data_IF_631854896270
#
_entry.id   IF_631854896270
#
_cell.length_a   1.000
_cell.length_b   1.000
_cell.length_c   1.000
_cell.angle_alpha   90.00
_cell.angle_beta   90.00
_cell.angle_gamma   90.00
#
_symmetry.space_group_name_H-M   'P 1'
#
loop_
_entity.id
_entity.type
_entity.pdbx_description
1 polymer ?
#
# COMPACT_ATOMS: atom_id res chain seq x y z
N UNK A 1 -31.05 37.81 72.49
CA UNK A 1 -32.10 37.49 71.42
C UNK A 1 -31.32 37.04 69.86
N UNK A 2 -30.37 36.67 69.91
CA UNK A 2 -29.56 36.56 68.64
C UNK A 2 -28.75 35.20 68.32
N UNK A 3 -29.87 34.20 68.54
CA UNK A 3 -29.37 32.54 68.26
C UNK A 3 -30.19 32.06 67.13
N UNK A 4 -31.51 33.19 66.43
CA UNK A 4 -31.94 32.57 65.29
C UNK A 4 -31.66 32.76 63.98
N UNK A 5 -30.44 33.71 63.84
CA UNK A 5 -30.71 34.19 62.69
C UNK A 5 -29.01 33.16 61.86
N UNK A 6 -28.49 32.25 63.21
CA UNK A 6 -27.12 31.66 62.03
C UNK A 6 -27.84 30.43 61.54
N UNK A 7 -29.05 29.73 62.03
CA UNK A 7 -29.68 28.50 61.69
C UNK A 7 -30.50 28.55 59.86
N UNK A 8 -30.96 29.97 60.08
CA UNK A 8 -31.62 30.03 58.90
C UNK A 8 -30.84 30.33 57.29
N UNK A 9 -29.59 31.28 57.66
CA UNK A 9 -28.18 31.02 56.60
C UNK A 9 -27.61 30.02 56.85
N UNK A 10 -27.47 28.65 57.35
CA UNK A 10 -26.99 27.74 57.32
C UNK A 10 -28.18 26.63 56.18
N UNK A 11 -29.21 26.08 56.79
CA UNK A 11 -30.37 25.84 55.48
C UNK A 11 -30.48 26.80 54.91
N UNK A 12 -30.33 28.03 54.02
CA UNK A 12 -30.36 28.64 52.90
C UNK A 12 -29.22 28.20 51.85
N UNK A 13 -27.61 28.06 52.72
CA UNK A 13 -27.00 27.80 51.75
C UNK A 13 -26.72 26.16 51.78
N UNK A 14 -27.34 25.19 52.38
CA UNK A 14 -27.56 23.99 52.12
C UNK A 14 -28.21 23.75 51.13
N UNK A 15 -29.70 24.42 50.74
CA UNK A 15 -30.57 24.25 49.62
C UNK A 15 -30.19 24.85 48.50
N UNK A 16 -28.75 25.63 48.68
CA UNK A 16 -28.10 26.31 47.39
C UNK A 16 -27.44 25.52 46.75
N UNK A 17 -27.17 24.54 47.87
CA UNK A 17 -25.58 23.86 47.26
C UNK A 17 -26.30 22.55 46.87
N UNK A 18 -28.07 22.29 47.26
CA UNK A 18 -28.61 20.62 46.58
C UNK A 18 -29.56 20.83 46.07
N UNK A 19 -29.24 22.11 45.17
CA UNK A 19 -29.30 22.40 43.24
C UNK A 19 -28.48 22.00 42.71
N UNK A 20 -28.34 20.98 42.90
CA UNK A 20 -26.80 19.97 41.58
C UNK A 20 -27.92 19.80 40.50
N UNK A 21 -28.39 20.49 39.96
CA UNK A 21 -28.59 20.38 38.55
C UNK A 21 -28.39 19.44 37.80
N UNK A 22 -29.50 18.78 37.84
CA UNK A 22 -29.17 17.46 36.46
C UNK A 22 -29.34 17.88 35.00
N UNK A 23 -28.00 18.29 34.92
CA UNK A 23 -27.95 18.90 33.35
C UNK A 23 -28.22 17.80 32.61
N UNK A 24 -29.48 17.40 32.11
CA UNK A 24 -30.46 16.88 31.23
C UNK A 24 -29.18 17.52 29.75
N UNK A 25 -28.33 16.06 29.42
CA UNK A 25 -28.07 16.20 28.37
C UNK A 25 -28.99 16.46 27.29
N UNK A 26 -28.82 17.87 26.64
CA UNK A 26 -29.64 18.25 25.64
C UNK A 26 -28.80 17.90 24.68
N UNK A 27 -29.25 16.62 23.81
CA UNK A 27 -29.20 15.95 22.94
C UNK A 27 -29.26 17.09 21.81
N UNK A 28 -28.03 17.84 21.24
CA UNK A 28 -28.30 19.13 20.42
C UNK A 28 -28.48 18.25 19.22
N UNK A 29 -29.31 19.11 18.39
CA UNK A 29 -29.51 18.37 17.12
C UNK A 29 -28.65 18.35 16.36
N UNK A 30 -27.65 18.33 16.17
CA UNK A 30 -26.31 17.45 15.71
C UNK A 30 -25.97 16.56 16.02
N UNK A 31 -26.21 15.69 17.09
CA UNK A 31 -26.15 14.49 17.24
C UNK A 31 -26.64 13.92 16.02
N UNK A 32 -28.07 13.59 15.44
CA UNK A 32 -28.36 13.18 14.12
C UNK A 32 -27.70 13.32 13.17
N UNK A 33 -26.94 14.58 13.03
CA UNK A 33 -26.00 14.97 12.04
C UNK A 33 -24.54 14.17 12.26
N UNK A 34 -24.28 14.35 13.59
CA UNK A 34 -22.75 13.27 13.66
C UNK A 34 -23.19 11.62 13.65
N UNK A 35 -24.02 11.39 14.02
CA UNK A 35 -24.57 9.76 14.21
C UNK A 35 -24.79 9.05 12.32
N UNK A 36 -26.09 10.23 11.50
CA UNK A 36 -25.75 10.13 10.13
C UNK A 36 -24.40 10.38 9.18
N UNK A 37 -23.89 10.62 9.54
CA UNK A 37 -21.93 11.16 8.68
C UNK A 37 -21.60 10.07 9.14
N UNK A 38 -21.32 9.53 10.43
CA UNK A 38 -20.33 7.89 10.81
C UNK A 38 -21.58 7.04 10.28
N UNK A 39 -22.33 6.96 10.43
CA UNK A 39 -23.53 5.86 9.97
C UNK A 39 -23.11 5.21 8.59
N UNK A 40 -23.10 6.35 7.92
CA UNK A 40 -22.51 6.42 6.40
C UNK A 40 -21.44 5.46 5.98
N UNK A 41 -20.78 6.09 6.36
CA UNK A 41 -19.09 4.88 6.11
C UNK A 41 -18.62 3.30 7.09
N UNK A 42 -19.63 3.84 8.36
CA UNK A 42 -19.96 2.67 8.90
C UNK A 42 -20.58 1.89 8.32
N UNK A 43 -21.65 1.81 7.86
CA UNK A 43 -22.80 0.78 6.87
C UNK A 43 -21.60 0.46 5.73
N UNK A 44 -21.42 1.14 5.13
CA UNK A 44 -20.50 0.85 3.77
C UNK A 44 -19.09 -0.12 4.20
N UNK A 45 -18.37 -0.18 5.23
CA UNK A 45 -17.39 -1.00 5.95
C UNK A 45 -17.84 -2.39 6.34
N UNK A 46 -19.25 -2.22 6.92
CA UNK A 46 -20.17 -3.30 6.98
C UNK A 46 -20.57 -4.06 6.15
N UNK A 47 -21.25 -3.35 5.04
CA UNK A 47 -21.89 -4.00 4.09
C UNK A 47 -20.73 -4.54 3.01
N UNK A 48 -19.66 -3.82 2.47
CA UNK A 48 -18.55 -4.17 1.56
C UNK A 48 -17.51 -4.89 1.89
N UNK A 49 -17.37 -4.60 3.51
CA UNK A 49 -15.93 -5.66 3.93
C UNK A 49 -15.84 -6.61 4.18
N UNK A 50 -17.34 -6.55 5.84
CA UNK A 50 -17.37 -7.58 6.71
C UNK A 50 -18.32 -8.65 5.95
N UNK A 51 -19.33 -7.87 4.81
CA UNK A 51 -20.29 -8.68 4.38
C UNK A 51 -19.83 -9.55 3.21
N UNK A 52 -18.91 -8.60 2.54
CA UNK A 52 -17.96 -9.42 1.08
C UNK A 52 -17.27 -10.29 1.88
N UNK A 53 -16.45 -10.41 2.59
CA UNK A 53 -15.24 -11.09 3.14
C UNK A 53 -15.85 -12.47 4.00
N UNK A 54 -17.05 -12.54 5.20
CA UNK A 54 -17.93 -13.01 5.03
C UNK A 54 -18.32 -14.31 4.15
N UNK A 55 -18.99 -13.69 3.11
CA UNK A 55 -19.20 -14.68 1.75
C UNK A 55 -18.22 -15.68 1.18
N UNK A 56 -16.96 -14.59 1.10
CA UNK A 56 -15.78 -15.51 0.96
C UNK A 56 -15.40 -16.59 1.65
N UNK A 57 -15.33 -16.30 2.95
CA UNK A 57 -15.45 -17.47 4.04
C UNK A 57 -16.34 -18.19 3.69
N UNK A 58 -17.61 -18.47 3.44
CA UNK A 58 -18.58 -19.30 3.27
C UNK A 58 -18.68 -20.06 1.68
N UNK A 59 -18.13 -19.36 0.79
CA UNK A 59 -17.27 -19.90 -0.36
C UNK A 59 -16.52 -21.40 0.11
N UNK A 60 -15.67 -21.25 0.63
CA UNK A 60 -14.87 -22.74 1.30
C UNK A 60 -15.64 -23.81 1.83
N UNK A 61 -16.76 -23.79 2.32
CA UNK A 61 -17.75 -24.76 2.11
C UNK A 61 -18.69 -24.95 1.43
N UNK A 62 -18.68 -24.22 0.45
CA UNK A 62 -19.49 -24.25 -1.14
C UNK A 62 -18.95 -25.26 -2.11
N UNK A 63 -19.43 -25.71 -2.61
CA UNK A 63 -19.33 -26.40 -3.93
C UNK A 63 -19.98 -26.14 -4.82
N UNK A 64 -19.96 -25.29 -5.91
CA UNK A 64 -20.78 -24.33 -6.65
C UNK A 64 -20.43 -25.05 -8.18
N UNK A 65 -21.66 -25.86 -8.65
CA UNK A 65 -21.49 -26.34 -10.42
C UNK A 65 -22.03 -25.23 -11.03
N UNK A 66 -20.83 -24.72 -12.14
CA UNK A 66 -20.93 -23.37 -13.08
C UNK A 66 -21.95 -24.19 -13.92
N UNK A 67 -22.27 -25.44 -14.14
CA UNK A 67 -22.97 -26.12 -15.39
C UNK A 67 -24.60 -26.39 -14.65
N UNK A 68 -25.05 -26.37 -13.64
CA UNK A 68 -26.13 -26.49 -12.87
C UNK A 68 -26.41 -25.18 -11.88
N UNK A 69 -25.61 -24.60 -11.69
CA UNK A 69 -25.83 -23.49 -11.27
C UNK A 69 -26.37 -24.07 -9.39
N UNK A 70 -26.43 -25.17 -9.10
CA UNK A 70 -26.72 -25.50 -7.93
C UNK A 70 -25.61 -25.30 -6.77
N UNK A 71 -25.59 -24.67 -5.73
CA UNK A 71 -25.01 -24.40 -4.55
C UNK A 71 -24.89 -25.47 -3.38
N UNK A 72 -24.01 -26.64 -3.59
CA UNK A 72 -24.39 -27.93 -2.70
C UNK A 72 -22.88 -27.33 -1.35
N UNK A 73 -23.75 -27.54 -0.03
CA UNK A 73 -22.60 -27.05 1.08
C UNK A 73 -22.41 -28.37 1.46
N UNK A 74 -21.12 -28.97 1.58
CA UNK A 74 -20.27 -29.99 1.89
C UNK A 74 -18.80 -29.72 2.55
N UNK A 75 -18.57 -29.93 3.48
CA UNK A 75 -16.99 -30.10 4.23
C UNK A 75 -16.11 -30.77 2.90
N UNK A 76 -16.28 -31.30 2.19
CA UNK A 76 -15.55 -31.88 1.20
C UNK A 76 -15.26 -31.09 0.33
N UNK A 77 -15.85 -29.89 -0.28
CA UNK A 77 -15.41 -28.76 -0.92
C UNK A 77 -14.00 -28.23 -0.21
N UNK A 78 -14.24 -27.85 1.41
CA UNK A 78 -12.89 -27.21 2.04
C UNK A 78 -11.64 -28.54 1.90
N UNK A 79 -12.18 -29.35 2.05
CA UNK A 79 -11.30 -30.50 1.70
C UNK A 79 -10.20 -30.66 0.23
N UNK A 80 -10.98 -30.45 -0.24
CA UNK A 80 -10.65 -30.63 -1.63
C UNK A 80 -9.85 -29.38 -2.01
N UNK A 81 -10.11 -28.01 -1.73
CA UNK A 81 -9.18 -26.98 -1.43
C UNK A 81 -8.21 -27.18 -0.80
N UNK A 82 -7.51 -27.92 0.33
CA UNK A 82 -6.54 -28.33 1.20
C UNK A 82 -5.55 -29.03 0.11
N UNK A 83 -6.38 -30.71 -0.35
CA UNK A 83 -5.33 -31.26 -1.21
C UNK A 83 -4.94 -30.64 -2.23
N UNK A 84 -5.63 -29.58 -2.79
CA UNK A 84 -5.44 -28.83 -4.03
C UNK A 84 -3.93 -28.35 -3.55
N UNK A 85 -3.95 -27.08 -2.40
CA UNK A 85 -2.70 -26.73 -1.80
C UNK A 85 -1.62 -27.52 -2.05
N UNK A 86 -1.27 -28.60 -1.70
CA UNK A 86 -0.07 -29.92 -1.79
C UNK A 86 -0.13 -30.26 -3.40
N UNK A 87 -1.11 -29.44 -3.87
CA UNK A 87 -0.77 -30.46 -5.85
C UNK A 87 0.56 -29.89 -5.94
N UNK A 88 1.93 -30.68 -6.41
CA UNK A 88 2.53 -29.97 -7.80
C UNK A 88 2.74 -29.08 -8.22
N UNK A 89 2.16 -28.59 -8.85
CA UNK A 89 1.45 -27.73 -9.71
C UNK A 89 1.30 -26.40 -9.25
N UNK A 90 0.50 -26.32 -7.87
CA UNK A 90 0.27 -25.12 -7.20
C UNK A 90 1.42 -25.15 -6.29
N UNK A 91 2.14 -25.81 -6.20
CA UNK A 91 4.07 -25.79 -5.48
C UNK A 91 4.69 -25.11 -6.03
N UNK A 92 5.06 -25.57 -7.11
CA UNK A 92 5.61 -24.82 -7.84
C UNK A 92 5.02 -23.47 -8.71
N UNK A 93 3.64 -23.48 -8.72
CA UNK A 93 3.68 -21.56 -8.91
C UNK A 93 3.54 -20.80 -7.74
N UNK A 94 3.75 -21.76 -6.71
CA UNK A 94 3.59 -20.64 -5.43
C UNK A 94 5.22 -20.18 -5.16
N UNK A 95 5.93 -21.14 -5.75
CA UNK A 95 7.60 -21.00 -5.36
C UNK A 95 8.03 -19.79 -6.58
N UNK A 96 7.45 -20.14 -7.75
CA UNK A 96 7.83 -19.09 -9.00
C UNK A 96 6.98 -17.66 -8.69
N UNK A 97 5.59 -17.72 -7.44
CA UNK A 97 5.32 -16.18 -7.64
C UNK A 97 5.96 -15.70 -6.53
N UNK A 98 6.47 -16.38 -5.15
CA UNK A 98 7.58 -16.02 -3.88
C UNK A 98 8.38 -15.46 -4.63
N UNK A 99 9.29 -16.39 -5.65
CA UNK A 99 10.36 -16.04 -6.21
C UNK A 99 10.40 -14.34 -7.30
N UNK A 100 9.36 -14.56 -7.71
CA UNK A 100 8.93 -13.06 -8.44
C UNK A 100 8.81 -11.97 -7.80
N UNK A 101 7.95 -11.97 -6.49
CA UNK A 101 7.81 -10.99 -5.75
C UNK A 101 9.20 -10.83 -5.37
N UNK A 102 9.75 -11.52 -4.59
CA UNK A 102 10.95 -11.21 -3.90
C UNK A 102 12.30 -10.66 -4.67
N UNK A 103 12.47 -10.86 -5.79
CA UNK A 103 13.24 -10.75 -6.73
C UNK A 103 12.77 -8.88 -7.10
N UNK A 104 11.43 -8.79 -7.54
CA UNK A 104 11.03 -7.82 -7.56
C UNK A 104 11.02 -6.74 -6.61
N UNK A 105 10.99 -7.40 -5.14
CA UNK A 105 10.79 -6.31 -4.11
C UNK A 105 12.28 -6.04 -3.75
N UNK A 106 12.93 -7.18 -3.78
CA UNK A 106 14.61 -6.77 -3.38
C UNK A 106 15.05 -5.54 -4.34
N UNK A 107 15.19 -5.92 -5.98
CA UNK A 107 15.72 -5.46 -6.83
C UNK A 107 15.20 -3.97 -6.91
N UNK A 108 14.01 -4.05 -6.86
CA UNK A 108 13.16 -2.23 -6.74
C UNK A 108 13.64 -1.66 -5.63
N UNK A 109 13.39 -1.91 -4.48
CA UNK A 109 13.56 -1.75 -3.40
C UNK A 109 15.13 -0.46 -3.19
N UNK A 110 15.91 -1.94 -3.54
CA UNK A 110 17.18 -1.51 -3.85
C UNK A 110 17.47 0.08 -4.49
N UNK A 111 17.23 -0.37 -5.81
CA UNK A 111 17.19 0.74 -6.76
C UNK A 111 16.35 1.91 -6.69
N UNK A 112 15.38 1.63 -5.73
CA UNK A 112 14.51 2.84 -5.68
C UNK A 112 15.17 3.86 -4.56
N UNK A 113 15.80 3.02 -3.56
CA UNK A 113 16.24 3.97 -2.25
C UNK A 113 17.46 4.90 -3.17
N UNK A 114 18.44 4.18 -3.63
CA UNK A 114 19.39 4.22 -4.76
C UNK A 114 19.21 6.13 -5.50
N UNK A 115 18.30 5.71 -6.02
CA UNK A 115 17.50 7.06 -7.31
C UNK A 115 17.10 7.98 -6.45
N UNK A 116 16.38 7.71 -4.92
CA UNK A 116 15.66 8.60 -4.16
C UNK A 116 16.94 9.74 -3.37
N UNK A 117 18.01 8.58 -3.17
CA UNK A 117 18.96 9.27 -2.61
C UNK A 117 19.58 9.92 -3.49
N UNK A 118 19.65 10.17 -4.82
CA UNK A 118 20.10 10.75 -5.93
C UNK A 118 19.59 11.92 -5.94
N UNK A 119 18.07 11.84 -5.95
CA UNK A 119 17.28 13.19 -6.36
C UNK A 119 17.04 13.49 -4.77
N UNK A 120 17.49 13.14 -3.53
CA UNK A 120 17.34 14.21 -2.23
C UNK A 120 18.86 14.93 -1.79
N UNK A 121 19.73 14.35 -3.02
CA UNK A 121 20.90 15.08 -2.77
C UNK A 121 20.66 16.41 -3.89
N UNK A 122 19.37 17.07 -4.15
CA UNK A 122 19.66 17.97 -5.64
C UNK A 122 20.56 17.38 -6.92
N UNK A 123 21.31 16.18 -7.31
CA UNK A 123 22.09 16.57 -8.14
C UNK A 123 21.27 16.97 -9.65
N UNK A 124 22.37 17.45 -10.38
CA UNK A 124 21.62 18.41 -11.74
C UNK A 124 20.87 17.45 -12.33
N UNK A 125 19.60 17.70 -13.01
CA UNK A 125 18.83 16.77 -13.92
C UNK A 125 17.92 15.86 -12.94
N UNK A 126 17.88 15.79 -11.47
CA UNK A 126 17.19 15.19 -10.79
C UNK A 126 15.47 15.84 -10.99
N UNK A 127 15.06 17.28 -10.95
CA UNK A 127 13.32 17.17 -11.51
C UNK A 127 13.20 16.42 -13.02
N UNK A 128 13.89 16.28 -13.84
CA UNK A 128 13.81 15.59 -15.74
C UNK A 128 13.67 14.14 -14.50
N UNK A 129 14.65 13.23 -14.09
CA UNK A 129 14.86 12.49 -13.75
C UNK A 129 12.93 11.57 -12.73
N UNK A 130 12.55 12.74 -12.52
CA UNK A 130 11.68 12.68 -11.15
C UNK A 130 10.18 12.46 -12.77
N UNK A 131 10.21 13.36 -13.17
CA UNK A 131 9.20 13.52 -14.43
C UNK A 131 9.65 12.04 -14.95
N UNK A 132 10.45 11.76 -15.82
CA UNK A 132 10.37 10.33 -16.56
C UNK A 132 10.53 9.52 -15.49
N UNK A 133 10.17 9.48 -14.49
CA UNK A 133 10.46 7.75 -14.07
C UNK A 133 9.13 8.04 -13.44
N UNK A 134 8.15 9.07 -13.54
CA UNK A 134 6.63 9.21 -12.59
C UNK A 134 5.97 8.82 -14.33
N UNK A 135 6.15 8.77 -15.29
CA UNK A 135 5.39 9.00 -16.39
C UNK A 135 4.77 7.67 -17.09
N UNK A 136 5.31 6.18 -16.16
CA UNK A 136 4.70 5.48 -16.19
C UNK A 136 3.34 5.34 -15.36
N UNK A 137 3.79 6.09 -14.50
CA UNK A 137 2.38 5.91 -13.06
C UNK A 137 1.30 6.73 -13.22
N UNK A 138 1.39 7.90 -14.05
CA UNK A 138 0.58 8.89 -14.54
C UNK A 138 -0.76 7.93 -16.03
N UNK A 139 0.48 7.45 -16.65
CA UNK A 139 -0.97 6.55 -17.42
C UNK A 139 -1.42 5.64 -17.17
N UNK A 140 -2.79 5.39 -17.54
CA UNK A 140 -3.74 4.41 -17.07
C UNK A 140 -3.10 2.77 -17.56
N UNK A 141 -3.42 2.11 -16.43
CA UNK A 141 -2.50 0.93 -16.17
C UNK A 141 -2.66 0.25 -17.46
N UNK A 142 -3.89 0.06 -18.19
CA UNK A 142 -4.64 -0.76 -18.70
C UNK A 142 -3.76 -0.78 -20.39
N UNK A 143 -3.81 0.77 -20.04
CA UNK A 143 -2.57 1.56 -21.80
C UNK A 143 -1.29 1.11 -21.57
N UNK A 144 -0.54 1.39 -20.26
CA UNK A 144 0.66 0.55 -19.89
C UNK A 144 1.49 -0.61 -20.09
N UNK A 145 0.54 -1.36 -19.75
CA UNK A 145 0.64 -2.82 -19.87
C UNK A 145 0.40 -3.04 -21.65
N UNK A 146 -0.45 -2.41 -22.20
CA UNK A 146 -1.14 -2.88 -23.58
C UNK A 146 0.46 -2.46 -24.82
N UNK A 147 0.94 -1.16 -24.23
CA UNK A 147 2.00 -0.20 -25.14
C UNK A 147 2.90 -1.25 -24.13
N UNK A 148 3.08 -1.93 -23.17
CA UNK A 148 4.50 -2.56 -23.07
C UNK A 148 4.45 -4.13 -23.56
N UNK A 149 3.30 -4.58 -23.99
CA UNK A 149 3.11 -5.82 -24.19
C UNK A 149 3.33 -5.32 -26.05
N UNK A 150 2.86 -4.91 -26.79
CA UNK A 150 3.15 -4.70 -28.29
C UNK A 150 5.17 -4.46 -27.87
N UNK A 151 5.92 -3.60 -27.09
CA UNK A 151 6.77 -3.16 -27.35
C UNK A 151 7.93 -4.49 -27.06
N UNK A 152 7.24 -5.41 -26.09
CA UNK A 152 8.58 -6.34 -25.94
C UNK A 152 7.73 -7.53 -26.98
N UNK A 153 6.82 -7.94 -27.67
CA UNK A 153 6.39 -8.84 -28.48
C UNK A 153 7.04 -8.26 -30.14
N UNK A 154 6.22 -7.18 -30.19
CA UNK A 154 6.52 -6.55 -31.97
C UNK A 154 7.94 -5.99 -32.09
N UNK A 155 7.96 -4.80 -31.00
CA UNK A 155 9.23 -3.79 -31.81
C UNK A 155 10.35 -4.28 -31.02
N UNK A 156 10.44 -5.07 -29.88
CA UNK A 156 11.84 -5.87 -29.61
C UNK A 156 12.49 -6.69 -30.74
N UNK A 157 11.89 -7.85 -31.20
CA UNK A 157 12.57 -8.28 -32.17
C UNK A 157 12.32 -7.88 -33.79
N UNK A 158 11.32 -6.72 -33.97
CA UNK A 158 11.83 -5.98 -35.41
C UNK A 158 13.17 -5.22 -34.99
N UNK A 159 13.44 -4.77 -33.99
CA UNK A 159 14.84 -4.08 -33.89
C UNK A 159 16.00 -5.10 -33.79
N UNK A 160 15.60 -5.96 -33.39
CA UNK A 160 16.60 -7.01 -33.55
C UNK A 160 17.12 -7.34 -34.45
N UNK A 161 15.69 -7.86 -35.48
CA UNK A 161 16.08 -8.17 -36.99
C UNK A 161 16.59 -6.97 -37.81
N UNK A 162 16.52 -5.72 -37.68
CA UNK A 162 17.13 -5.36 -38.48
C UNK A 162 18.06 -4.28 -37.89
N UNK A 163 18.97 -4.49 -36.82
CA UNK A 163 20.54 -4.75 -36.50
C UNK A 163 20.99 -5.78 -36.43
N UNK A 164 21.18 -6.65 -35.99
CA UNK A 164 21.65 -7.89 -35.88
C UNK A 164 21.10 -9.28 -36.81
N UNK A 165 20.43 -8.52 -37.65
CA UNK A 165 19.87 -9.91 -38.58
C UNK A 165 19.27 -10.96 -38.06
N UNK A 166 18.89 -10.71 -36.61
CA UNK A 166 18.64 -12.00 -36.41
C UNK A 166 16.98 -11.72 -35.24
N UNK A 167 16.35 -13.00 -36.17
CA UNK A 167 14.90 -13.45 -35.62
C UNK A 167 14.53 -13.79 -34.24
N UNK A 168 14.42 -12.92 -33.52
CA UNK A 168 14.01 -13.28 -32.08
C UNK A 168 12.62 -13.72 -31.96
N UNK A 169 12.06 -14.59 -31.59
CA UNK A 169 10.76 -14.86 -30.70
C UNK A 169 10.09 -13.48 -29.96
N UNK A 170 8.68 -12.89 -29.51
CA UNK A 170 8.71 -12.29 -28.85
C UNK A 170 8.90 -12.24 -26.97
N UNK A 171 9.27 -11.83 -26.63
CA UNK A 171 9.90 -11.94 -25.12
C UNK A 171 8.80 -12.18 -24.19
N UNK A 172 7.83 -12.40 -24.23
CA UNK A 172 6.36 -13.03 -23.74
C UNK A 172 6.22 -14.19 -23.74
N UNK A 173 6.13 -14.27 -25.18
CA UNK A 173 6.11 -15.60 -25.72
C UNK A 173 7.23 -16.60 -25.84
N UNK A 174 8.64 -15.97 -25.59
CA UNK A 174 9.83 -16.86 -25.26
C UNK A 174 9.46 -17.36 -23.47
N UNK A 175 9.42 -19.08 -23.28
CA UNK A 175 9.39 -19.06 -22.00
C UNK A 175 10.40 -18.80 -21.35
N UNK A 176 11.66 -18.89 -21.92
CA UNK A 176 12.93 -18.19 -21.17
C UNK A 176 13.10 -16.73 -20.76
N UNK A 177 12.63 -16.26 -21.54
CA UNK A 177 12.49 -14.58 -21.07
C UNK A 177 11.24 -14.07 -20.65
N UNK A 178 10.56 -14.50 -20.84
CA UNK A 178 9.08 -14.31 -19.87
C UNK A 178 8.82 -13.99 -18.74
N UNK A 179 9.45 -14.53 -17.96
CA UNK A 179 9.65 -14.11 -16.59
C UNK A 179 10.77 -12.98 -16.53
N UNK A 180 12.04 -12.68 -16.53
CA UNK A 180 12.77 -11.56 -17.02
C UNK A 180 11.72 -10.42 -17.11
N UNK A 181 10.87 -10.90 -17.95
CA UNK A 181 9.87 -9.73 -18.63
C UNK A 181 9.23 -8.73 -18.34
N UNK A 182 8.50 -9.82 -17.79
CA UNK A 182 7.19 -9.78 -16.21
C UNK A 182 8.33 -8.73 -15.11
N UNK A 183 8.91 -9.85 -14.87
CA UNK A 183 9.88 -8.48 -13.85
C UNK A 183 10.28 -7.08 -13.69
N UNK A 184 10.61 -7.14 -14.85
CA UNK A 184 11.18 -6.08 -15.29
C UNK A 184 10.10 -4.70 -15.18
N UNK A 185 8.86 -5.45 -15.74
CA UNK A 185 7.77 -4.24 -15.90
C UNK A 185 7.16 -4.09 -14.48
N UNK A 186 7.17 -4.99 -13.53
CA UNK A 186 6.67 -4.66 -12.18
C UNK A 186 7.11 -3.84 -11.50
N UNK A 187 9.10 -4.14 -11.45
CA UNK A 187 10.03 -3.02 -11.03
C UNK A 187 9.29 -1.57 -11.81
N UNK A 188 9.31 -1.79 -13.07
CA UNK A 188 9.23 -0.15 -13.81
C UNK A 188 8.44 0.77 -13.47
N UNK A 189 6.75 0.16 -13.18
CA UNK A 189 5.65 0.52 -12.50
C UNK A 189 5.83 0.49 -11.36
N UNK A 190 6.42 -0.16 -10.33
CA UNK A 190 6.61 0.54 -9.05
C UNK A 190 7.68 1.27 -8.40
N UNK A 191 8.51 1.38 -9.09
CA UNK A 191 9.95 2.19 -9.25
C UNK A 191 9.49 3.55 -9.16
N UNK A 192 8.80 4.17 -10.06
CA UNK A 192 8.52 5.51 -9.74
C UNK A 192 8.31 6.25 -8.37
N UNK A 193 6.85 5.10 -8.18
CA UNK A 193 5.53 5.31 -7.20
C UNK A 193 6.56 5.58 -5.89
N UNK A 194 8.00 4.14 -5.45
CA UNK A 194 8.36 3.65 -4.73
C UNK A 194 9.49 5.14 -4.54
N UNK A 195 10.44 5.75 -5.68
CA UNK A 195 11.17 6.68 -5.55
C UNK A 195 10.90 8.13 -4.95
N UNK A 196 9.70 7.84 -5.16
CA UNK A 196 9.12 9.33 -4.62
C UNK A 196 9.14 9.35 -2.88
N UNK A 197 8.01 7.98 -2.84
CA UNK A 197 7.90 7.86 -1.13
C UNK A 197 9.23 7.60 -0.54
N UNK A 198 10.17 7.13 -0.58
CA UNK A 198 11.64 7.22 -0.28
C UNK A 198 12.30 9.00 -0.73
N UNK A 199 12.29 9.06 -1.20
CA UNK A 199 12.50 10.55 -1.48
C UNK A 199 11.56 11.60 -0.85
N UNK A 200 10.28 11.36 -0.60
CA UNK A 200 9.52 12.38 0.45
C UNK A 200 10.30 11.88 1.79
N UNK A 201 10.31 10.64 2.54
CA UNK A 201 10.62 10.77 3.71
C UNK A 201 12.00 10.80 4.22
N UNK A 202 12.98 10.65 2.84
CA UNK A 202 14.54 11.30 2.49
C UNK A 202 14.32 12.62 3.07
N UNK A 203 13.65 13.62 2.59
CA UNK A 203 13.37 14.70 2.68
C UNK A 203 12.94 15.38 3.96
N UNK A 204 12.67 14.30 4.90
CA UNK A 204 11.74 14.82 6.25
C UNK A 204 12.82 14.72 6.95
N UNK A 205 14.21 14.45 6.46
CA UNK A 205 14.97 14.18 8.02
C UNK A 205 15.87 15.62 8.22
N UNK A 206 16.40 15.74 9.25
CA UNK A 206 17.23 17.04 9.44
C UNK A 206 17.78 17.37 8.74
N UNK A 207 18.06 18.62 8.01
CA UNK A 207 19.44 18.92 7.36
C UNK A 207 20.64 19.57 8.17
N UNK A 208 20.36 19.91 9.65
CA UNK A 208 21.51 20.04 10.25
C UNK A 208 22.62 18.99 10.77
N UNK A 209 21.94 17.29 10.77
CA UNK A 209 22.65 16.47 10.82
C UNK A 209 23.27 15.75 9.59
N UNK A 210 22.51 16.30 8.49
CA UNK A 210 23.15 15.47 6.81
C UNK A 210 24.28 16.32 7.33
N UNK A 211 24.46 18.36 7.84
CA UNK A 211 25.47 19.00 7.45
C UNK A 211 26.39 18.66 8.40
N UNK A 212 26.30 18.45 9.92
CA UNK A 212 27.19 18.18 10.38
C UNK A 212 27.83 16.94 9.95
N UNK A 213 27.74 15.70 9.20
CA UNK A 213 28.28 14.56 9.28
C UNK A 213 28.81 14.75 8.05
N UNK A 214 28.45 15.88 7.37
CA UNK A 214 29.61 16.40 6.07
C UNK A 214 30.92 17.29 6.57
N UNK A 215 31.06 17.82 7.52
CA UNK A 215 31.71 18.57 8.64
C UNK A 215 32.85 17.14 9.21
N UNK A 216 32.33 16.52 9.95
CA UNK A 216 32.79 15.52 10.01
C UNK A 216 33.92 14.18 9.43
N UNK A 217 33.29 14.44 7.57
CA UNK A 217 34.27 14.14 6.78
C UNK A 217 33.63 12.98 5.79
N UNK A 218 32.68 12.70 6.42
CA UNK A 218 31.40 11.38 6.03
C UNK A 218 31.26 11.70 4.33
N UNK A 219 31.64 10.38 3.73
CA UNK A 219 31.57 10.69 2.19
C UNK A 219 30.07 10.15 1.94
N UNK A 220 29.20 10.14 1.04
CA UNK A 220 27.85 10.05 0.25
C UNK A 220 27.66 8.57 0.76
N UNK A 221 28.58 7.25 0.73
CA UNK A 221 28.17 6.47 1.06
C UNK A 221 28.01 5.70 2.74
N UNK A 222 28.78 6.50 3.06
CA UNK A 222 28.63 6.43 4.56
C UNK A 222 27.38 7.01 5.14
N UNK A 223 26.99 8.49 4.57
CA UNK A 223 26.17 9.44 4.88
C UNK A 223 25.03 8.65 4.21
N UNK A 224 24.87 8.05 3.07
CA UNK A 224 23.57 7.10 2.83
C UNK A 224 23.41 5.75 4.03
N UNK A 225 24.53 4.97 4.53
CA UNK A 225 23.93 3.55 4.82
C UNK A 225 23.83 3.98 6.35
N UNK A 226 24.79 5.27 6.80
CA UNK A 226 24.80 5.35 8.08
C UNK A 226 23.50 6.56 8.87
N UNK A 227 23.28 7.53 7.94
CA UNK A 227 22.26 8.78 8.50
C UNK A 227 21.09 8.30 7.48
N UNK A 228 20.69 7.83 6.34
CA UNK A 228 19.88 8.39 5.71
C UNK A 228 18.86 7.43 5.81
N UNK A 229 19.95 6.05 5.34
CA UNK A 229 19.17 5.04 5.40
C UNK A 229 18.36 4.40 6.80
N UNK A 230 19.06 4.26 8.03
CA UNK A 230 18.55 4.40 9.34
C UNK A 230 17.30 5.28 9.58
N UNK A 231 17.41 6.42 9.19
CA UNK A 231 16.42 7.66 9.39
C UNK A 231 15.55 7.46 8.61
N UNK A 232 15.16 6.86 7.68
CA UNK A 232 14.11 6.39 7.11
C UNK A 232 13.51 5.06 7.14
N UNK A 233 14.15 4.19 7.85
CA UNK A 233 13.70 2.81 8.18
C UNK A 233 11.73 2.62 8.81
N UNK A 234 12.07 3.42 9.73
CA UNK A 234 10.55 3.35 9.98
C UNK A 234 9.28 3.88 9.00
N UNK A 235 9.53 4.09 7.78
CA UNK A 235 8.96 4.49 6.46
C UNK A 235 8.41 3.21 5.78
#
# INVERSE_FOLDING_TARGET
>A
MGALNGRERLSQEAVKTMSIGTKKKRFDGNLLFYVLMIAFPVLQFCVFYIGVNARSFLYAFQRIDIKSGEITWTLDALKNAFDKMVEPTLLTTFGTSFLAFFLTYAIGTILALLFSYFIFKKLPMSNFFKVMLFLPSILSAIVTVTIYQNFVETAIPAISNSIFHQTIEGLIQNPSTRFATIIFYNILVSFGTNVLMYSNAMSGLSTEIIEAAKIDGANSWQEFFHIVLPGIFPT
#
